data_IF_145718201833
#
_entry.id   IF_145718201833
#
_cell.length_a   1.000
_cell.length_b   1.000
_cell.length_c   1.000
_cell.angle_alpha   90.00
_cell.angle_beta   90.00
_cell.angle_gamma   90.00
#
_symmetry.space_group_name_H-M   'P 1'
#
loop_
_entity.id
_entity.type
_entity.pdbx_description
1 polymer ?
#
# COMPACT_ATOMS: atom_id res chain seq x y z
N UNK A 1 22.15 13.32 34.06
CA UNK A 1 20.67 13.52 33.45
C UNK A 1 21.20 13.29 31.86
N UNK A 2 20.88 11.53 31.93
CA UNK A 2 21.36 11.37 30.32
C UNK A 2 20.38 11.08 29.31
N UNK A 3 20.54 12.08 28.10
CA UNK A 3 19.85 12.16 26.99
C UNK A 3 19.58 10.71 26.74
N UNK A 4 18.46 10.19 26.23
CA UNK A 4 18.55 9.27 25.56
C UNK A 4 18.22 9.78 23.92
N UNK A 5 19.15 9.79 23.07
CA UNK A 5 19.04 9.93 21.78
C UNK A 5 18.18 8.46 21.11
N UNK A 6 16.78 8.81 21.44
CA UNK A 6 15.93 7.46 20.34
C UNK A 6 16.79 8.11 18.50
N UNK A 7 17.59 7.14 18.40
CA UNK A 7 17.41 6.87 16.96
C UNK A 7 16.57 6.18 16.57
N UNK A 8 15.74 6.73 15.69
CA UNK A 8 14.47 6.31 15.02
C UNK A 8 15.16 5.50 14.33
N UNK A 9 14.91 3.83 14.40
CA UNK A 9 14.93 2.74 13.42
C UNK A 9 14.76 3.24 12.12
N UNK A 10 14.98 3.83 11.02
CA UNK A 10 14.37 3.49 9.83
C UNK A 10 14.42 1.88 10.03
N UNK A 11 12.85 1.63 10.50
CA UNK A 11 12.47 0.57 9.84
C UNK A 11 12.25 0.36 8.74
N UNK A 12 12.41 0.08 7.69
CA UNK A 12 12.38 0.37 5.90
C UNK A 12 10.96 -0.74 5.95
N UNK A 13 10.21 -1.18 6.98
CA UNK A 13 9.01 -1.72 6.65
C UNK A 13 8.22 -1.20 6.21
N UNK A 14 6.94 -1.30 5.40
CA UNK A 14 5.87 -0.86 4.73
C UNK A 14 4.57 -0.12 5.97
N UNK A 15 4.85 1.30 6.34
CA UNK A 15 4.13 2.25 7.23
C UNK A 15 2.73 2.17 6.82
N UNK A 16 2.07 1.11 6.89
CA UNK A 16 0.13 1.53 6.89
C UNK A 16 -0.53 2.20 6.92
N UNK A 17 0.17 2.94 8.43
CA UNK A 17 -0.62 3.84 9.01
C UNK A 17 -0.44 5.38 7.91
N UNK A 18 0.30 5.70 7.12
CA UNK A 18 1.00 6.56 5.94
C UNK A 18 0.24 5.99 4.72
N UNK A 19 -0.78 5.13 4.63
CA UNK A 19 -1.68 5.06 3.37
C UNK A 19 -3.24 5.39 3.65
N UNK A 20 -3.47 6.29 2.75
CA UNK A 20 -5.11 6.82 2.77
C UNK A 20 -5.55 6.48 1.76
N UNK A 21 -6.91 6.64 1.67
CA UNK A 21 -8.09 6.67 0.27
C UNK A 21 -8.52 8.04 -0.14
N UNK A 22 -8.10 8.64 -1.34
CA UNK A 22 -8.49 9.43 -1.27
C UNK A 22 -9.85 10.15 -1.82
N UNK A 23 -10.60 10.70 -1.02
CA UNK A 23 -12.20 11.11 -1.49
C UNK A 23 -12.59 11.63 -2.82
N UNK A 24 -11.77 12.66 -3.21
CA UNK A 24 -11.95 13.48 -4.16
C UNK A 24 -10.36 14.44 -4.50
N UNK A 25 -10.34 14.11 -5.41
CA UNK A 25 -9.06 15.42 -6.25
C UNK A 25 -9.16 16.67 -6.75
N UNK A 26 -9.22 17.56 -5.61
CA UNK A 26 -9.78 18.81 -5.70
C UNK A 26 -8.16 20.09 -5.96
N UNK A 27 -7.95 20.97 -6.22
CA UNK A 27 -7.01 21.48 -5.82
C UNK A 27 -7.24 22.03 -4.40
N UNK A 28 -6.30 22.36 -3.93
CA UNK A 28 -6.46 22.23 -2.39
C UNK A 28 -6.10 23.49 -2.02
N UNK A 29 -7.24 23.99 -1.28
CA UNK A 29 -7.31 25.12 -0.74
C UNK A 29 -6.62 25.82 0.96
N UNK A 30 -7.43 24.36 1.70
CA UNK A 30 -6.56 25.16 3.37
C UNK A 30 -6.61 23.31 3.96
N UNK A 31 -5.75 23.68 4.59
CA UNK A 31 -5.06 22.20 5.11
C UNK A 31 -4.18 21.68 4.62
N UNK A 32 -3.59 21.81 4.08
CA UNK A 32 -3.06 20.78 2.27
C UNK A 32 -1.89 20.10 3.27
N UNK A 33 -1.87 18.91 2.57
CA UNK A 33 -0.90 18.11 2.86
C UNK A 33 -0.37 17.41 1.80
N UNK A 34 1.04 16.94 1.63
CA UNK A 34 1.36 16.10 0.32
C UNK A 34 1.25 14.65 0.19
N UNK A 35 0.39 14.64 -1.16
CA UNK A 35 0.46 12.87 -0.82
C UNK A 35 0.90 12.05 -2.29
N UNK A 36 1.49 11.55 -2.55
CA UNK A 36 1.77 10.33 -3.66
C UNK A 36 0.54 9.51 -3.97
N UNK A 37 -0.10 9.83 -5.15
CA UNK A 37 -1.45 9.20 -5.66
C UNK A 37 -0.92 8.19 -6.53
N UNK A 38 -1.41 6.68 -5.73
CA UNK A 38 -0.70 5.54 -6.35
C UNK A 38 -1.88 5.25 -7.73
N UNK A 39 -1.26 4.16 -8.40
CA UNK A 39 -1.49 3.67 -9.48
C UNK A 39 -3.10 3.38 -9.69
N UNK A 40 -3.72 2.90 -8.56
CA UNK A 40 -5.48 2.70 -8.50
C UNK A 40 -6.01 3.84 -8.46
N UNK A 41 -5.52 5.20 -8.59
CA UNK A 41 -6.21 6.27 -8.66
C UNK A 41 -6.81 6.79 -7.35
N UNK A 42 -6.79 5.95 -6.18
CA UNK A 42 -7.84 6.95 -5.10
C UNK A 42 -7.05 6.34 -3.60
N UNK A 43 -5.36 5.07 -3.70
CA UNK A 43 -4.61 4.95 -3.15
C UNK A 43 -3.69 5.99 -2.59
N UNK A 44 -3.61 6.83 -1.73
CA UNK A 44 -2.08 7.47 -1.70
C UNK A 44 -1.10 7.64 -0.28
N UNK A 45 0.11 7.60 -0.67
CA UNK A 45 1.22 7.65 0.31
C UNK A 45 0.96 9.16 1.12
N UNK A 46 1.30 9.35 2.66
CA UNK A 46 1.24 10.08 2.85
C UNK A 46 2.79 10.50 2.88
N UNK A 47 3.41 11.63 2.46
CA UNK A 47 5.06 11.74 2.60
C UNK A 47 4.98 13.13 3.27
N UNK A 48 5.73 13.06 4.80
CA UNK A 48 5.94 13.87 5.97
C UNK A 48 6.81 14.66 5.47
N UNK A 49 7.85 14.28 4.81
CA UNK A 49 8.88 15.49 4.40
C UNK A 49 8.40 15.79 3.30
N UNK A 50 8.11 17.46 2.98
CA UNK A 50 8.41 18.13 1.70
C UNK A 50 9.00 17.51 0.81
N UNK A 51 9.01 17.30 -0.24
CA UNK A 51 10.25 16.66 -1.06
C UNK A 51 9.67 17.33 -2.19
N UNK A 52 10.63 17.90 -3.02
CA UNK A 52 10.00 18.78 -4.43
C UNK A 52 10.15 17.52 -5.38
N UNK A 53 9.42 16.72 -5.24
CA UNK A 53 9.08 15.45 -5.95
C UNK A 53 7.89 16.13 -6.78
N UNK A 54 8.29 15.75 -7.97
CA UNK A 54 7.34 16.36 -8.94
C UNK A 54 5.63 15.42 -9.06
N UNK A 55 6.04 13.88 -8.49
CA UNK A 55 4.60 13.17 -8.45
C UNK A 55 3.90 13.55 -6.93
N UNK A 56 4.24 14.36 -6.39
CA UNK A 56 3.52 14.86 -4.88
C UNK A 56 2.45 15.86 -5.18
N UNK A 57 0.95 15.54 -5.09
CA UNK A 57 0.08 16.26 -5.43
C UNK A 57 -0.16 17.10 -3.72
N UNK A 58 -0.72 18.19 -3.82
CA UNK A 58 -1.17 18.80 -2.48
C UNK A 58 -2.72 18.13 -2.49
N UNK A 59 -3.29 17.90 -1.61
CA UNK A 59 -4.49 17.35 -0.87
C UNK A 59 -5.26 18.08 0.29
N UNK A 60 -6.17 18.32 0.42
CA UNK A 60 -7.11 18.80 2.47
C UNK A 60 -7.06 17.95 2.85
N UNK A 61 -6.28 17.49 4.04
CA UNK A 61 -6.67 16.74 4.48
C UNK A 61 -8.18 15.90 5.55
N UNK A 62 -8.89 16.49 4.88
CA UNK A 62 -10.32 16.25 4.87
C UNK A 62 -10.81 15.44 3.81
N UNK A 63 -10.13 15.52 2.71
CA UNK A 63 -10.25 14.44 1.71
C UNK A 63 -9.54 12.76 1.60
N UNK A 64 -8.87 12.91 2.74
CA UNK A 64 -8.05 11.52 2.77
C UNK A 64 -9.09 10.75 4.05
N UNK A 65 -9.16 9.26 3.93
CA UNK A 65 -9.53 8.71 5.01
C UNK A 65 -8.29 7.71 5.07
N UNK A 66 -7.99 7.20 6.94
CA UNK A 66 -6.77 6.90 6.58
C UNK A 66 -7.29 4.89 5.77
N UNK A 67 -6.62 4.14 5.55
CA UNK A 67 -6.60 2.87 4.94
C UNK A 67 -6.72 2.10 6.58
N UNK A 68 -7.83 1.46 6.83
CA UNK A 68 -7.72 0.52 7.85
C UNK A 68 -8.66 -0.31 7.50
N UNK A 69 -8.57 -1.45 7.86
CA UNK A 69 -8.96 -2.90 7.74
C UNK A 69 -9.91 -3.31 8.93
N UNK A 70 -11.03 -3.38 9.76
CA UNK A 70 -11.72 -3.78 10.39
C UNK A 70 -11.39 -5.76 10.23
N UNK A 71 -11.03 -6.36 11.21
CA UNK A 71 -11.02 -7.83 10.77
C UNK A 71 -10.53 -8.50 9.65
N UNK A 72 -9.49 -8.76 9.94
CA UNK A 72 -8.30 -9.86 9.15
C UNK A 72 -9.29 -10.92 8.76
N UNK A 73 -10.20 -11.24 8.20
CA UNK A 73 -10.61 -12.79 8.10
C UNK A 73 -9.59 -13.12 7.03
N UNK A 74 -8.99 -14.61 7.37
CA UNK A 74 -8.52 -15.28 6.94
C UNK A 74 -9.21 -15.72 5.76
N UNK A 75 -8.25 -15.49 4.10
CA UNK A 75 -9.20 -16.15 2.90
C UNK A 75 -9.36 -17.97 3.13
N UNK A 76 -9.93 -18.64 2.19
CA UNK A 76 -10.45 -19.45 1.95
C UNK A 76 -8.68 -19.95 1.52
N UNK A 77 -7.80 -20.46 2.19
CA UNK A 77 -6.35 -20.67 1.10
C UNK A 77 -6.02 -21.16 0.07
N UNK A 78 -5.59 -19.47 -0.89
CA UNK A 78 -5.63 -19.05 -1.99
C UNK A 78 -3.89 -19.70 -2.84
N UNK A 79 -4.24 -20.05 -3.94
CA UNK A 79 -2.93 -20.76 -4.37
C UNK A 79 -1.88 -19.16 -4.32
N UNK A 80 -0.66 -19.10 -4.41
CA UNK A 80 0.14 -17.64 -4.35
C UNK A 80 -0.36 -17.31 -6.32
N UNK A 81 -0.30 -15.89 -6.17
CA UNK A 81 -0.80 -15.19 -7.97
C UNK A 81 0.60 -14.47 -8.24
N UNK A 82 0.40 -14.42 -9.13
CA UNK A 82 1.30 -13.51 -9.79
C UNK A 82 0.55 -12.01 -10.14
N UNK A 83 1.36 -11.42 -9.91
CA UNK A 83 1.33 -9.96 -9.72
C UNK A 83 1.25 -9.97 -12.00
N UNK A 84 0.29 -8.68 -12.33
CA UNK A 84 -0.03 -7.99 -13.43
C UNK A 84 0.97 -7.26 -13.34
N UNK A 85 1.21 -6.37 -12.58
CA UNK A 85 2.11 -5.01 -12.43
C UNK A 85 2.73 -4.72 -10.98
N UNK A 86 3.73 -4.68 -11.02
CA UNK A 86 4.44 -4.31 -9.36
C UNK A 86 5.43 -2.82 -9.43
N UNK A 87 5.38 -1.99 -8.75
CA UNK A 87 5.61 -0.82 -8.95
C UNK A 87 6.13 -0.27 -7.53
N UNK A 88 6.90 0.34 -6.93
CA UNK A 88 8.04 1.09 -6.14
C UNK A 88 7.35 2.25 -5.53
N UNK A 89 6.79 1.93 -4.40
CA UNK A 89 5.80 3.40 -3.61
C UNK A 89 7.30 4.55 -3.15
N UNK A 90 6.52 5.55 -2.81
CA UNK A 90 7.68 6.51 -2.36
C UNK A 90 8.09 5.73 -1.00
N UNK A 91 7.11 5.13 -0.27
CA UNK A 91 7.65 5.04 1.35
C UNK A 91 8.27 4.02 1.06
N UNK A 92 9.51 4.06 2.12
CA UNK A 92 10.50 3.11 1.81
C UNK A 92 10.01 1.51 2.76
N UNK A 93 10.25 0.58 1.76
CA UNK A 93 9.50 -1.14 2.11
C UNK A 93 8.23 -1.36 1.30
N UNK A 94 7.32 0.34 0.92
CA UNK A 94 6.28 -0.57 0.16
C UNK A 94 5.97 -1.02 -1.28
N UNK A 95 6.05 -1.84 -1.67
CA UNK A 95 5.57 -2.03 -2.80
C UNK A 95 3.99 -2.42 -3.42
N UNK A 96 3.71 -1.99 -4.58
CA UNK A 96 2.37 -2.23 -4.57
C UNK A 96 2.36 -3.09 -5.86
N UNK A 97 1.04 -3.66 -5.83
CA UNK A 97 1.05 -4.45 -7.36
C UNK A 97 -0.79 -4.89 -7.24
N UNK A 98 -0.85 -5.32 -8.59
CA UNK A 98 -2.20 -5.68 -8.97
C UNK A 98 -2.06 -7.23 -9.77
N UNK A 99 -3.82 -7.70 -9.25
CA UNK A 99 -4.05 -8.95 -9.11
C UNK A 99 -5.26 -9.15 -10.81
N UNK A 100 -5.29 -10.03 -11.38
CA UNK A 100 -6.43 -10.08 -12.14
C UNK A 100 -7.28 -10.89 -11.63
N UNK A 101 -7.61 -10.87 -10.22
CA UNK A 101 -8.57 -10.92 -9.51
C UNK A 101 -9.37 -9.94 -8.55
N UNK A 102 -10.78 -9.62 -8.55
CA UNK A 102 -11.37 -8.70 -7.48
C UNK A 102 -12.55 -9.09 -7.19
N UNK A 103 -13.34 -8.43 -7.10
CA UNK A 103 -14.77 -8.28 -5.73
C UNK A 103 -15.45 -9.98 -6.38
N UNK A 104 -15.78 -9.97 -7.72
CA UNK A 104 -16.44 -11.55 -8.38
C UNK A 104 -15.27 -12.30 -7.99
N UNK A 105 -14.31 -12.71 -7.84
CA UNK A 105 -14.26 -14.14 -7.13
C UNK A 105 -13.75 -13.72 -5.50
N UNK A 106 -14.75 -13.01 -4.64
CA UNK A 106 -14.11 -13.11 -3.49
C UNK A 106 -13.90 -12.51 -2.86
N UNK A 107 -12.89 -11.74 -3.24
CA UNK A 107 -11.98 -10.77 -2.55
C UNK A 107 -12.13 -9.47 -1.83
N UNK A 108 -12.06 -9.42 -0.82
CA UNK A 108 -11.94 -7.88 -0.03
C UNK A 108 -11.42 -7.25 0.49
N UNK A 109 -11.21 -5.43 0.36
CA UNK A 109 -10.52 -4.47 0.94
C UNK A 109 -9.63 -5.49 2.56
N UNK A 110 -8.58 -5.39 2.55
CA UNK A 110 -8.07 -6.24 3.70
C UNK A 110 -7.10 -7.37 3.77
N UNK A 111 -7.74 -8.03 3.06
CA UNK A 111 -7.74 -9.64 2.51
C UNK A 111 -5.79 -9.63 2.13
N UNK A 112 -5.47 -10.71 2.71
CA UNK A 112 -4.01 -10.95 2.52
C UNK A 112 -3.97 -12.52 1.92
N UNK A 113 -2.99 -12.02 0.01
CA UNK A 113 -3.33 -13.24 -0.53
C UNK A 113 -1.60 -13.59 -0.81
N UNK A 114 -1.22 -14.15 -0.88
CA UNK A 114 -0.33 -15.01 -0.96
C UNK A 114 0.26 -14.62 -2.62
N UNK A 115 1.32 -14.42 -3.22
CA UNK A 115 2.00 -13.60 -3.94
C UNK A 115 3.56 -14.18 -4.53
N UNK A 116 3.62 -14.51 -5.81
CA UNK A 116 4.60 -14.16 -6.48
C UNK A 116 5.43 -13.30 -6.78
N UNK A 117 6.58 -13.12 -6.81
CA UNK A 117 7.19 -12.43 -7.73
C UNK A 117 7.84 -12.70 -9.07
N UNK A 118 8.25 -14.12 -8.64
CA UNK A 118 9.25 -14.48 -9.81
C UNK A 118 9.29 -15.91 -9.26
N UNK A 119 10.01 -17.18 -9.65
CA UNK A 119 10.04 -18.27 -9.30
C UNK A 119 10.19 -18.08 -8.29
N UNK A 120 10.78 -18.36 -7.29
CA UNK A 120 11.70 -18.25 -5.93
C UNK A 120 11.08 -17.60 -4.93
N UNK A 121 10.84 -16.48 -5.23
CA UNK A 121 10.96 -15.60 -4.42
C UNK A 121 9.12 -14.99 -4.34
N UNK A 122 8.30 -14.93 -3.23
CA UNK A 122 7.15 -14.48 -2.84
C UNK A 122 6.89 -13.39 -1.68
N UNK A 123 5.84 -13.29 -1.25
CA UNK A 123 5.17 -13.09 -0.15
C UNK A 123 3.78 -12.45 0.19
N UNK A 124 3.67 -11.92 0.64
CA UNK A 124 1.69 -11.22 1.42
C UNK A 124 1.45 -10.43 0.03
N UNK A 125 0.60 -9.95 -0.38
CA UNK A 125 -0.05 -8.94 -0.63
C UNK A 125 -1.07 -8.69 0.06
N UNK A 126 -1.63 -7.43 0.66
CA UNK A 126 -2.43 -6.93 1.43
C UNK A 126 -3.18 -6.43 0.81
N UNK A 127 -4.88 -6.49 0.18
CA UNK A 127 -5.51 -5.78 -0.81
C UNK A 127 -5.92 -4.56 -0.19
N UNK A 128 -5.80 -3.58 -1.01
CA UNK A 128 -5.98 -1.90 -0.52
C UNK A 128 -7.69 -1.85 -0.93
N UNK A 129 -7.63 -1.81 -2.32
CA UNK A 129 -9.07 -1.56 -3.58
C UNK A 129 -9.62 -3.11 -4.49
N UNK A 130 -10.19 -2.82 -4.71
CA UNK A 130 -10.75 -3.59 -5.92
C UNK A 130 -11.75 -2.92 -6.45
N UNK A 131 -11.27 -3.32 -8.18
CA UNK A 131 -12.28 -2.86 -9.37
C UNK A 131 -12.41 -3.90 -9.88
N UNK A 132 -13.98 -4.70 -9.78
CA UNK A 132 -14.61 -5.54 -10.37
C UNK A 132 -13.80 -6.97 -10.33
N UNK A 133 -13.04 -6.89 -11.40
CA UNK A 133 -12.29 -8.22 -11.54
C UNK A 133 -10.95 -8.05 -11.36
N UNK A 134 -10.45 -6.93 -11.01
CA UNK A 134 -9.26 -6.38 -10.40
C UNK A 134 -8.80 -6.15 -9.10
N UNK A 135 -7.66 -6.81 -8.42
CA UNK A 135 -7.04 -5.98 -7.06
C UNK A 135 -6.04 -5.23 -6.90
N UNK A 136 -6.06 -4.27 -6.20
CA UNK A 136 -4.78 -3.30 -6.05
C UNK A 136 -4.38 -3.14 -4.92
N UNK A 137 -3.14 -4.08 -4.45
CA UNK A 137 -2.55 -4.16 -2.93
C UNK A 137 -0.96 -3.78 -2.80
N UNK A 138 -0.76 -3.79 -1.69
CA UNK A 138 0.43 -3.71 -1.25
C UNK A 138 1.08 -4.87 -0.60
N UNK A 139 2.63 -4.95 -0.57
CA UNK A 139 3.34 -5.54 0.01
C UNK A 139 4.81 -5.45 0.54
N UNK A 140 4.98 -5.78 1.59
CA UNK A 140 5.98 -5.38 2.41
C UNK A 140 7.91 -5.91 2.09
N UNK A 141 8.50 -5.55 1.48
CA UNK A 141 9.98 -5.79 0.61
C UNK A 141 10.72 -7.12 1.73
N UNK A 142 10.33 -6.39 3.35
CA UNK A 142 10.92 -7.39 4.42
C UNK A 142 9.89 -8.28 4.43
N UNK A 143 8.79 -8.73 4.55
CA UNK A 143 7.85 -9.67 4.41
C UNK A 143 8.17 -10.85 3.00
N UNK A 144 9.36 -10.79 2.07
CA UNK A 144 9.20 -11.43 1.20
C UNK A 144 10.18 -12.88 2.17
N UNK A 145 9.69 -14.04 1.15
CA UNK A 145 10.37 -15.22 1.26
C UNK A 145 10.67 -15.75 0.20
N UNK A 146 11.79 -16.47 0.28
CA UNK A 146 12.17 -17.65 -0.68
C UNK A 146 10.87 -18.60 -0.56
N UNK A 147 10.18 -18.99 -2.23
CA UNK A 147 9.37 -20.22 -1.78
C UNK A 147 10.11 -21.16 -2.64
N UNK A 148 10.15 -22.51 -1.52
CA UNK A 148 10.60 -23.38 -2.25
C UNK A 148 9.79 -23.96 -3.28
N UNK A 149 10.39 -24.43 -4.48
CA UNK A 149 9.63 -24.96 -5.48
C UNK A 149 8.58 -25.95 -5.64
#
# INVERSE_FOLDING_TARGET
MTMLLFLADLTYACPMGRLFHVKHVAPCEKDCIYVHILADGITAEFISRPQTLSQLVAVSRFALTPVAFQDQQSLIPLRPQRLVDSRAGLLPGCRYGQLQRGIQQGLRPGDQVPILLNQWLGGTLQILTLKDQTAFGVYDVHSLMLIDP
#
